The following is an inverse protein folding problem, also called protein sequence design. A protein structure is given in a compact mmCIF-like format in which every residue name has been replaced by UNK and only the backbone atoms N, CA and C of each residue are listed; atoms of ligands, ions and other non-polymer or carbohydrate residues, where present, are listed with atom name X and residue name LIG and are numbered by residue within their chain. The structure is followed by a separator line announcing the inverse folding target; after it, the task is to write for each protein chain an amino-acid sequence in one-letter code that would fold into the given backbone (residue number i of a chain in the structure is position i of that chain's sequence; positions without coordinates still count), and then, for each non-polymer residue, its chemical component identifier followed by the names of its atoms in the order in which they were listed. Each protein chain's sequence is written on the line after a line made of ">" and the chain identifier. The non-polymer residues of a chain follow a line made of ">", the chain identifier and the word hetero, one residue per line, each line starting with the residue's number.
data_IF_148064611041
#
_entry.id   IF_148064611041
#
_cell.length_a   1.000
_cell.length_b   1.000
_cell.length_c   1.000
_cell.angle_alpha   90.00
_cell.angle_beta   90.00
_cell.angle_gamma   90.00
#
_symmetry.space_group_name_H-M   'P 1'
#
loop_
_entity.id
_entity.type
_entity.pdbx_description
1 polymer ?
#
# COMPACT_ATOMS: atom_id res chain seq x y z
N UNK A 1 10.65 -11.08 0.96
CA UNK A 1 10.84 -12.16 2.48
C UNK A 1 11.21 -10.65 3.48
N UNK A 2 10.32 -10.78 4.33
CA UNK A 2 10.87 -9.49 5.53
C UNK A 2 10.58 -10.15 7.15
N UNK A 3 10.52 -11.34 6.95
CA UNK A 3 10.37 -11.82 8.35
C UNK A 3 10.99 -13.19 8.19
N UNK A 4 12.11 -13.78 9.13
CA UNK A 4 12.69 -15.27 9.08
C UNK A 4 12.59 -15.20 10.37
N UNK A 5 12.05 -16.91 10.32
CA UNK A 5 11.60 -17.83 12.18
C UNK A 5 12.65 -18.80 11.79
N UNK A 6 13.66 -18.63 12.64
CA UNK A 6 14.40 -20.25 12.79
C UNK A 6 13.60 -21.29 13.71
N UNK A 7 13.00 -22.41 13.44
CA UNK A 7 12.79 -23.65 14.47
C UNK A 7 13.88 -24.67 13.81
N UNK A 8 13.84 -25.28 15.11
CA UNK A 8 14.45 -26.67 14.82
C UNK A 8 15.23 -26.59 13.75
N UNK A 9 16.38 -25.84 13.64
CA UNK A 9 17.34 -25.52 12.51
C UNK A 9 17.27 -25.30 11.42
N UNK A 10 15.82 -25.48 11.09
CA UNK A 10 15.20 -24.38 10.08
C UNK A 10 14.45 -23.39 9.51
N UNK A 11 15.09 -22.62 8.55
CA UNK A 11 14.39 -21.07 8.36
C UNK A 11 13.58 -21.40 7.39
N UNK A 12 11.96 -20.44 7.96
CA UNK A 12 10.99 -20.05 7.70
C UNK A 12 10.90 -18.87 7.24
N UNK A 13 10.76 -18.32 6.21
CA UNK A 13 10.67 -16.91 5.02
C UNK A 13 9.23 -16.46 4.93
N UNK A 14 8.42 -15.67 5.47
CA UNK A 14 7.94 -14.56 6.03
C UNK A 14 7.58 -13.55 4.94
N UNK A 15 6.36 -12.69 4.40
CA UNK A 15 6.63 -11.37 3.81
C UNK A 15 5.18 -10.53 4.64
N UNK A 16 5.22 -10.14 5.70
CA UNK A 16 4.27 -9.52 6.06
C UNK A 16 3.89 -8.06 5.77
N UNK A 17 4.43 -8.00 4.78
CA UNK A 17 4.35 -6.35 4.53
C UNK A 17 3.22 -6.25 3.53
N UNK A 18 2.63 -7.52 2.75
CA UNK A 18 1.82 -7.66 1.69
C UNK A 18 0.35 -8.03 2.72
N UNK A 19 0.39 -8.89 3.66
CA UNK A 19 -0.79 -8.94 4.81
C UNK A 19 -0.88 -7.15 5.70
N UNK A 20 0.41 -6.79 5.89
CA UNK A 20 0.19 -5.14 6.63
C UNK A 20 -0.78 -4.08 5.80
N UNK A 21 -0.32 -4.54 4.36
CA UNK A 21 -0.89 -3.20 3.66
C UNK A 21 -2.15 -4.02 3.35
N UNK A 22 -2.81 -4.91 3.31
CA UNK A 22 -4.34 -5.36 2.49
C UNK A 22 -4.86 -4.92 4.15
N UNK A 23 -4.22 -5.04 5.27
CA UNK A 23 -5.65 -5.19 6.60
C UNK A 23 -5.85 -4.33 7.01
N UNK A 24 -5.39 -2.66 6.30
CA UNK A 24 -6.24 -1.57 6.69
C UNK A 24 -7.65 -1.49 5.22
N UNK A 25 -7.13 -2.21 4.15
CA UNK A 25 -7.75 -1.77 3.15
C UNK A 25 -9.35 -2.69 3.89
N UNK A 26 -9.05 -3.62 4.52
CA UNK A 26 -10.02 -4.87 4.62
C UNK A 26 -10.90 -3.89 5.95
N UNK A 27 -10.17 -3.56 7.04
CA UNK A 27 -10.55 -2.91 8.19
C UNK A 27 -11.59 -2.39 7.69
N UNK A 28 -11.28 -1.11 6.96
CA UNK A 28 -12.44 -0.32 5.99
C UNK A 28 -13.46 -0.35 5.55
N UNK A 29 -13.21 -1.93 5.39
CA UNK A 29 -14.40 -2.80 4.07
C UNK A 29 -14.53 -2.01 3.06
N UNK A 30 -13.09 -1.50 2.55
CA UNK A 30 -13.07 -0.96 0.71
C UNK A 30 -13.35 -1.78 -0.01
N UNK A 31 -14.10 -1.88 -0.80
CA UNK A 31 -14.22 -2.69 -1.99
C UNK A 31 -13.12 -3.04 -3.16
N UNK A 32 -12.64 -4.37 -2.53
CA UNK A 32 -11.56 -4.44 -3.39
C UNK A 32 -11.73 -5.26 -5.10
N UNK A 33 -13.12 -6.36 -4.90
CA UNK A 33 -13.32 -6.79 -5.88
C UNK A 33 -14.03 -5.80 -6.59
N UNK A 34 -13.44 -5.95 -8.45
CA UNK A 34 -13.86 -5.20 -9.59
C UNK A 34 -13.24 -3.68 -9.52
N UNK A 35 -12.50 -3.15 -8.52
CA UNK A 35 -12.11 -1.74 -8.03
C UNK A 35 -10.91 -1.98 -9.23
N UNK A 36 -10.87 -0.48 -9.90
CA UNK A 36 -9.83 0.68 -10.28
C UNK A 36 -8.84 0.41 -9.41
N UNK A 37 -7.51 0.49 -9.45
CA UNK A 37 -6.58 1.02 -9.08
C UNK A 37 -5.31 1.64 -9.60
N UNK A 38 -4.68 2.74 -9.16
CA UNK A 38 -3.63 3.40 -9.56
C UNK A 38 -2.79 3.19 -8.87
N UNK A 39 -1.59 2.55 -9.07
CA UNK A 39 -0.54 2.22 -8.04
C UNK A 39 0.83 2.82 -8.23
N UNK A 40 0.92 3.60 -7.36
CA UNK A 40 2.29 5.10 -8.05
C UNK A 40 3.72 4.11 -6.95
N UNK A 41 4.52 4.27 -8.00
CA UNK A 41 5.49 3.08 -7.90
C UNK A 41 5.60 1.62 -8.17
N UNK A 42 7.05 0.67 -8.35
CA UNK A 42 7.20 -0.01 -9.03
C UNK A 42 8.27 -0.72 -8.33
N UNK A 43 8.35 -0.67 -6.66
CA UNK A 43 9.22 -1.40 -6.21
C UNK A 43 9.14 -2.52 -4.90
N UNK A 44 9.82 -2.71 -4.13
CA UNK A 44 9.49 -3.70 -3.35
C UNK A 44 7.70 -3.86 -2.82
N UNK A 45 7.90 -2.60 -2.19
CA UNK A 45 6.19 -2.96 -1.43
C UNK A 45 4.74 -2.63 -2.49
N UNK A 46 5.36 -1.86 -3.94
CA UNK A 46 4.71 -1.64 -5.26
C UNK A 46 4.36 -3.15 -5.29
N UNK A 47 5.44 -3.96 -5.55
CA UNK A 47 4.85 -5.65 -5.92
C UNK A 47 3.99 -7.05 -4.97
N UNK A 48 4.33 -6.36 -3.65
CA UNK A 48 3.25 -6.86 -2.59
C UNK A 48 1.86 -6.31 -2.98
N UNK A 49 1.40 -4.96 -2.62
CA UNK A 49 0.29 -4.53 -3.00
C UNK A 49 -0.20 -4.82 -4.40
N UNK A 50 0.75 -4.99 -5.24
CA UNK A 50 -0.06 -5.71 -6.59
C UNK A 50 -0.81 -7.02 -6.67
N UNK A 51 0.29 -7.93 -5.89
CA UNK A 51 -0.21 -9.15 -5.40
C UNK A 51 -1.49 -9.26 -4.71
N UNK A 52 -1.60 -8.57 -3.69
CA UNK A 52 -2.69 -8.50 -2.47
C UNK A 52 -4.01 -8.01 -3.33
N UNK A 53 -4.14 -6.73 -4.65
CA UNK A 53 -5.19 -6.34 -5.06
C UNK A 53 -5.17 -7.93 -6.19
N UNK A 54 -4.46 -8.21 -6.99
CA UNK A 54 -4.72 -9.50 -7.88
C UNK A 54 -5.29 -10.52 -7.03
N UNK A 55 -5.04 -11.17 -5.50
CA UNK A 55 -5.48 -12.45 -5.34
C UNK A 55 -6.81 -11.54 -4.85
N UNK A 56 -7.36 -9.91 -5.00
CA UNK A 56 -8.79 -9.97 -4.07
C UNK A 56 -9.46 -9.27 -5.40
N UNK A 57 -8.88 -9.86 -6.90
CA UNK A 57 -10.13 -9.94 -8.10
C UNK A 57 -10.48 -8.07 -8.46
N UNK A 58 -9.25 -7.00 -8.22
CA UNK A 58 -9.45 -5.86 -9.01
C UNK A 58 -9.73 -6.32 -10.33
N UNK A 59 -10.35 -5.12 -10.81
CA UNK A 59 -10.61 -4.93 -12.03
C UNK A 59 -9.33 -4.86 -13.03
N UNK A 60 -8.69 -3.60 -12.90
CA UNK A 60 -7.68 -2.76 -13.09
C UNK A 60 -6.72 -2.74 -12.39
N UNK A 61 -5.41 -2.43 -12.70
CA UNK A 61 -3.62 -2.06 -12.13
C UNK A 61 -3.05 -1.35 -13.10
N UNK A 62 -3.58 0.20 -13.16
CA UNK A 62 -2.50 1.04 -13.70
C UNK A 62 -1.25 1.14 -12.92
N UNK A 63 0.08 1.12 -13.08
CA UNK A 63 1.08 1.20 -12.58
C UNK A 63 2.19 2.18 -13.07
N UNK A 64 2.35 3.16 -12.24
CA UNK A 64 3.07 4.28 -12.70
C UNK A 64 4.62 4.55 -12.00
N UNK A 65 5.79 4.94 -12.86
CA UNK A 65 6.61 4.75 -11.91
C UNK A 65 7.30 5.74 -12.93
N UNK A 66 8.70 6.65 -12.04
CA UNK A 66 9.52 7.69 -12.91
C UNK A 66 10.18 6.77 -13.60
N UNK A 67 10.78 5.33 -13.73
CA UNK A 67 11.56 4.63 -14.66
C UNK A 67 10.67 3.55 -15.17
N UNK A 68 10.06 4.37 -16.18
CA UNK A 68 8.52 3.26 -17.17
C UNK A 68 8.79 1.67 -17.11
N UNK A 69 10.26 1.69 -16.92
CA UNK A 69 10.45 0.00 -17.55
C UNK A 69 10.15 -0.81 -16.34
N UNK A 70 10.37 -0.23 -15.56
CA UNK A 70 10.23 -0.59 -14.18
C UNK A 70 8.60 -1.06 -14.03
N UNK A 71 7.83 0.18 -14.15
CA UNK A 71 6.24 0.05 -14.56
C UNK A 71 5.86 -1.17 -15.25
N UNK A 72 6.30 -0.86 -16.28
CA UNK A 72 6.18 -2.38 -17.08
C UNK A 72 6.30 -3.79 -16.94
N UNK A 73 7.45 -3.76 -16.11
CA UNK A 73 7.91 -5.08 -15.55
C UNK A 73 6.75 -5.87 -14.69
N UNK A 74 6.25 -4.75 -13.82
CA UNK A 74 5.31 -4.84 -12.57
C UNK A 74 3.83 -5.10 -13.61
N UNK A 75 3.55 -4.56 -14.31
CA UNK A 75 2.42 -4.38 -15.22
C UNK A 75 2.45 -5.91 -16.02
N UNK A 76 2.96 -6.50 -16.29
CA UNK A 76 3.40 -7.98 -16.84
C UNK A 76 2.84 -8.70 -16.01
N UNK A 77 3.60 -8.62 -14.70
CA UNK A 77 3.49 -9.26 -13.58
C UNK A 77 2.15 -9.60 -13.24
N UNK A 78 1.43 -8.39 -13.02
CA UNK A 78 -0.01 -8.39 -13.37
C UNK A 78 -0.74 -8.82 -13.82
N UNK A 79 -0.53 -8.98 -15.15
CA UNK A 79 -1.00 -9.72 -16.90
C UNK A 79 -0.82 -10.83 -16.71
N UNK A 80 0.79 -11.70 -16.51
CA UNK A 80 0.78 -12.74 -16.29
C UNK A 80 -0.58 -13.49 -15.11
N UNK A 81 -0.98 -12.80 -14.07
CA UNK A 81 -1.94 -13.52 -12.93
C UNK A 81 -3.83 -12.94 -13.77
N UNK A 82 -3.89 -12.43 -14.84
CA UNK A 82 -5.07 -12.74 -15.38
C UNK A 82 -5.46 -10.84 -14.82
N UNK A 83 -5.59 -9.95 -14.07
CA UNK A 83 -5.69 -8.84 -14.19
C UNK A 83 -5.52 -7.85 -15.27
N UNK A 84 -6.20 -7.18 -15.74
CA UNK A 84 -6.36 -6.27 -16.79
C UNK A 84 -5.03 -5.26 -15.82
N UNK A 85 -4.16 -4.83 -16.77
CA UNK A 85 -2.97 -4.02 -16.21
C UNK A 85 -2.23 -3.24 -17.51
N UNK A 86 -1.88 -2.10 -17.06
CA UNK A 86 -1.06 -0.69 -18.33
C UNK A 86 0.00 -0.20 -17.01
N UNK A 87 1.14 -0.02 -17.93
CA UNK A 87 2.10 0.70 -17.59
C UNK A 87 2.83 2.33 -17.73
N UNK A 88 2.83 3.33 -16.95
CA UNK A 88 2.75 5.02 -17.75
C UNK A 88 3.84 5.16 -16.52
N UNK A 89 4.15 6.92 -17.08
CA UNK A 89 4.89 7.88 -16.04
C UNK A 89 3.64 8.12 -15.03
N UNK A 90 4.27 8.52 -14.08
CA UNK A 90 3.40 9.21 -12.67
C UNK A 90 2.62 10.67 -13.35
N UNK A 91 1.31 10.44 -13.05
CA UNK A 91 0.20 11.28 -13.82
C UNK A 91 0.25 12.72 -13.09
N UNK A 92 0.03 13.55 -13.77
CA UNK A 92 0.08 15.12 -13.19
C UNK A 92 -0.88 14.88 -11.71
N UNK A 93 -1.87 14.34 -12.03
CA UNK A 93 -3.27 14.52 -11.42
C UNK A 93 -3.69 12.94 -11.32
N UNK A 94 -4.22 12.55 -9.91
CA UNK A 94 -5.61 11.77 -10.02
C UNK A 94 -6.48 11.92 -10.32
N UNK A 95 -7.34 10.53 -11.65
CA UNK A 95 -8.33 10.80 -12.49
C UNK A 95 -9.41 10.37 -11.28
N UNK A 96 -11.22 10.48 -11.58
CA UNK A 96 -11.80 10.10 -11.14
C UNK A 96 -12.29 8.61 -11.34
N UNK A 97 -11.58 7.99 -12.19
CA UNK A 97 -11.63 6.78 -12.45
C UNK A 97 -11.40 5.68 -11.54
N UNK A 98 -10.37 5.67 -11.00
CA UNK A 98 -9.68 5.31 -9.72
C UNK A 98 -10.42 5.48 -8.35
N UNK A 99 -10.92 3.64 -8.31
CA UNK A 99 -11.64 3.34 -6.51
C UNK A 99 -10.34 3.40 -5.20
N UNK A 100 -9.52 3.32 -6.07
CA UNK A 100 -8.27 2.79 -4.90
C UNK A 100 -6.79 3.65 -5.78
N UNK A 101 -5.93 4.25 -4.89
CA UNK A 101 -5.11 5.34 -5.08
C UNK A 101 -3.81 4.94 -4.10
N UNK A 102 -2.53 4.03 -4.36
CA UNK A 102 -1.79 3.69 -3.48
C UNK A 102 -0.31 4.50 -4.03
N UNK A 103 0.27 5.17 -2.90
CA UNK A 103 1.46 5.73 -3.08
C UNK A 103 2.67 4.61 -2.58
N UNK A 104 3.33 4.08 -3.58
CA UNK A 104 4.00 3.27 -2.86
C UNK A 104 5.50 3.69 -2.79
N UNK A 105 5.90 4.92 -3.76
CA UNK A 105 6.76 5.60 -3.68
C UNK A 105 7.40 6.55 -2.44
N UNK A 106 8.70 6.77 -2.51
CA UNK A 106 9.49 7.62 -1.32
C UNK A 106 9.07 9.08 -1.70
N UNK A 107 8.01 9.66 -2.27
CA UNK A 107 7.36 10.67 -2.30
C UNK A 107 6.55 11.04 -1.07
N UNK A 108 6.54 12.04 -0.39
CA UNK A 108 6.11 12.33 0.83
C UNK A 108 7.07 12.44 2.00
N UNK A 109 8.14 11.67 2.06
CA UNK A 109 9.31 11.24 3.33
C UNK A 109 9.80 12.47 3.56
N UNK A 110 10.17 12.90 2.36
CA UNK A 110 10.97 14.37 2.87
C UNK A 110 10.25 15.66 2.16
N UNK A 111 9.27 15.74 1.80
CA UNK A 111 8.56 16.45 1.37
C UNK A 111 7.82 16.07 -0.68
N UNK A 112 7.58 16.79 -0.95
CA UNK A 112 6.73 16.80 -2.04
C UNK A 112 5.60 15.69 -2.09
N UNK A 113 4.59 15.48 -3.29
CA UNK A 113 3.80 14.55 -3.50
C UNK A 113 3.56 13.52 -5.25
N UNK A 114 3.43 12.89 -5.00
CA UNK A 114 3.67 12.08 -6.40
C UNK A 114 2.79 12.83 -7.45
N UNK A 115 1.95 13.05 -7.48
CA UNK A 115 0.92 13.60 -7.81
C UNK A 115 -0.07 14.73 -7.40
N UNK A 116 -1.18 15.48 -7.86
CA UNK A 116 -2.12 16.36 -7.31
C UNK A 116 -3.42 15.57 -7.01
N UNK A 117 -4.10 15.70 -6.12
CA UNK A 117 -5.49 15.50 -6.32
C UNK A 117 -6.65 16.17 -6.51
N UNK A 118 -6.81 16.21 -8.15
CA UNK A 118 -7.91 17.04 -8.98
C UNK A 118 -9.06 16.29 -9.64
N UNK A 119 -10.45 16.22 -9.21
CA UNK A 119 -11.23 15.64 -9.84
C UNK A 119 -11.45 14.18 -8.91
N UNK A 120 -10.98 13.98 -7.63
CA UNK A 120 -10.67 12.72 -7.13
C UNK A 120 -12.35 12.11 -6.80
N UNK A 121 -13.03 11.26 -7.23
CA UNK A 121 -14.37 10.90 -6.28
C UNK A 121 -13.52 10.94 -4.75
N UNK A 122 -15.34 11.14 -4.25
CA UNK A 122 -15.23 11.50 -2.68
C UNK A 122 -15.54 9.31 -2.16
N UNK A 123 -15.35 8.53 -3.08
CA UNK A 123 -15.38 7.47 -3.15
C UNK A 123 -14.47 6.78 -3.04
N UNK A 124 -13.59 7.52 -3.66
CA UNK A 124 -11.69 6.82 -3.58
C UNK A 124 -10.82 6.74 -2.44
N UNK A 125 -10.36 5.62 -2.33
CA UNK A 125 -9.87 5.46 -1.10
C UNK A 125 -8.22 6.05 -1.88
N UNK A 126 -7.79 6.53 -0.83
CA UNK A 126 -5.75 7.44 -0.93
C UNK A 126 -5.23 6.18 0.06
N UNK A 127 -4.21 5.66 -0.48
CA UNK A 127 -3.33 4.84 0.71
C UNK A 127 -2.22 5.45 0.20
N UNK A 128 -1.32 5.97 1.38
CA UNK A 128 -0.10 6.78 1.01
C UNK A 128 0.67 5.51 2.15
N UNK A 129 1.72 4.43 1.57
CA UNK A 129 2.77 3.83 2.58
C UNK A 129 3.74 4.38 3.51
N UNK A 130 3.90 5.85 2.95
CA UNK A 130 4.97 6.85 3.65
C UNK A 130 3.84 6.99 5.19
N UNK A 131 5.15 6.90 6.28
CA UNK A 131 4.69 6.72 7.62
C UNK A 131 4.95 7.89 8.14
N UNK A 132 6.28 8.69 7.34
CA UNK A 132 6.93 9.96 8.19
C UNK A 132 6.88 10.39 7.12
N UNK A 133 6.11 12.09 7.05
CA UNK A 133 5.02 12.46 7.91
C UNK A 133 3.93 11.26 8.20
N UNK A 134 3.04 11.52 9.65
CA UNK A 134 1.97 10.54 9.55
C UNK A 134 0.67 10.97 8.37
N UNK A 135 0.50 12.63 8.10
CA UNK A 135 -0.27 13.04 7.42
C UNK A 135 1.04 13.53 5.44
N UNK A 136 1.01 12.65 5.09
CA UNK A 136 1.59 13.72 3.20
C UNK A 136 1.16 14.70 3.09
N UNK A 137 1.34 15.23 2.21
CA UNK A 137 0.81 16.22 1.52
C UNK A 137 -0.60 15.95 0.35
N UNK A 138 -0.21 14.32 -0.35
CA UNK A 138 -0.73 13.66 -0.88
C UNK A 138 -2.27 13.26 0.24
N UNK A 139 -2.23 12.69 1.16
CA UNK A 139 -3.55 12.40 1.92
C UNK A 139 -4.22 13.74 2.44
N UNK A 140 -3.34 14.63 3.07
CA UNK A 140 -3.66 15.92 3.24
C UNK A 140 -4.93 16.12 2.26
N UNK A 141 -4.22 16.25 1.07
CA UNK A 141 -5.24 16.66 -0.23
C UNK A 141 -6.45 16.19 -0.56
N UNK A 142 -6.09 14.65 -0.73
CA UNK A 142 -7.22 13.74 -0.36
C UNK A 142 -8.22 13.89 0.72
N UNK A 143 -8.20 13.99 1.64
CA UNK A 143 -8.57 14.37 3.00
C UNK A 143 -9.73 15.49 2.75
N UNK A 144 -8.52 16.56 2.13
CA UNK A 144 -9.51 17.74 1.50
C UNK A 144 -10.61 17.60 0.63
N UNK A 145 -10.29 17.21 -0.14
CA UNK A 145 -11.28 16.48 -1.02
C UNK A 145 -12.35 15.58 -1.21
N UNK A 146 -12.18 14.89 -0.05
CA UNK A 146 -13.32 13.92 0.97
C UNK A 146 -13.19 12.34 0.39
N UNK A 147 -12.11 12.58 -0.37
CA UNK A 147 -11.62 10.91 -0.11
C UNK A 147 -11.18 10.03 1.21
N UNK A 148 -11.70 9.21 1.17
CA UNK A 148 -11.09 8.07 2.62
C UNK A 148 -9.48 8.07 2.12
N UNK A 149 -9.30 8.19 3.75
CA UNK A 149 -7.58 8.01 3.38
C UNK A 149 -7.32 6.70 4.53
N UNK A 150 -5.49 6.42 4.01
CA UNK A 150 -5.40 5.15 4.67
C UNK A 150 -3.67 6.01 4.71
N UNK A 151 -3.13 6.54 5.85
CA UNK A 151 -2.22 6.48 6.58
C UNK A 151 -0.67 5.23 6.44
N UNK A 152 0.22 5.59 6.11
CA UNK A 152 1.32 4.55 5.60
C UNK A 152 1.64 3.94 7.18
N UNK A 153 1.53 4.54 8.63
CA UNK A 153 1.66 3.92 10.06
C UNK A 153 0.94 2.60 9.82
N UNK A 154 -0.57 2.11 9.51
CA UNK A 154 -0.86 1.61 10.09
C UNK A 154 -0.35 0.35 9.27
N UNK A 155 0.09 -0.02 8.08
CA UNK A 155 0.98 -1.01 7.09
C UNK A 155 1.98 -1.03 8.06
N UNK A 156 2.61 -0.08 8.70
CA UNK A 156 3.78 -0.58 9.47
C UNK A 156 3.47 -1.01 10.78
N UNK A 157 2.39 -0.79 11.60
CA UNK A 157 1.71 -1.37 12.59
C UNK A 157 1.61 -2.77 12.45
N UNK A 158 0.60 -3.05 11.44
CA UNK A 158 0.03 -4.75 10.87
C UNK A 158 0.86 -5.54 10.67
N UNK A 159 1.59 -5.10 9.60
CA UNK A 159 3.38 -5.92 9.56
C UNK A 159 4.09 -6.11 10.53
N UNK A 160 4.58 -5.44 11.92
CA UNK A 160 5.25 -5.65 12.47
C UNK A 160 4.27 -6.33 13.61
N UNK A 161 2.86 -6.36 14.00
CA UNK A 161 1.79 -7.26 14.97
C UNK A 161 2.32 -8.82 13.97
N UNK A 162 2.08 -9.26 12.98
CA UNK A 162 2.22 -10.20 12.39
C UNK A 162 3.80 -10.71 12.50
N UNK A 163 4.48 -10.27 12.28
CA UNK A 163 6.28 -10.02 12.34
C UNK A 163 6.42 -10.84 14.01
N UNK A 164 5.80 -10.05 15.07
CA UNK A 164 5.98 -10.13 16.11
C UNK A 164 5.24 -11.62 16.72
N UNK A 165 4.06 -12.01 16.08
CA UNK A 165 3.13 -13.13 16.31
C UNK A 165 3.73 -14.34 15.60
N UNK A 166 4.23 -14.04 14.30
CA UNK A 166 4.91 -15.03 14.03
C UNK A 166 6.49 -15.95 14.71
N UNK A 167 7.27 -15.05 15.60
CA UNK A 167 8.62 -14.92 15.62
C UNK A 167 8.68 -15.30 17.00
N UNK A 168 7.28 -15.06 17.45
CA UNK A 168 7.08 -15.16 19.32
C UNK A 168 5.75 -16.40 19.54
N UNK A 169 5.35 -17.17 18.39
CA UNK A 169 3.93 -17.69 18.89
C UNK A 169 3.17 -16.90 20.12
N UNK A 170 2.93 -15.42 20.45
CA UNK A 170 2.40 -14.75 21.18
C UNK A 170 1.80 -14.01 20.45
N UNK A 171 0.73 -13.67 20.93
CA UNK A 171 -0.45 -12.10 20.36
C UNK A 171 0.08 -11.11 20.53
N UNK A 172 0.04 -10.47 19.45
CA UNK A 172 1.38 -9.10 19.11
C UNK A 172 0.72 -7.94 20.62
N UNK A 173 1.23 -7.28 21.35
CA UNK A 173 0.51 -6.31 21.98
C UNK A 173 0.33 -4.82 21.26
N UNK A 174 -0.33 -4.93 20.33
CA UNK A 174 -1.11 -3.69 19.63
C UNK A 174 -0.88 -2.69 19.99
N UNK A 175 -1.54 -2.64 21.00
CA UNK A 175 -1.80 -0.67 22.07
C UNK A 175 -0.56 -0.65 22.31
N UNK A 176 0.62 -1.50 23.02
CA UNK A 176 2.05 -0.61 22.91
C UNK A 176 2.50 0.01 21.90
N UNK A 177 2.50 -1.25 21.03
CA UNK A 177 3.08 -1.59 19.46
C UNK A 177 2.71 0.01 18.80
N UNK A 178 1.66 0.07 18.88
CA UNK A 178 0.78 1.68 18.51
C UNK A 178 1.36 2.59 18.85
N UNK A 179 0.94 2.81 20.43
CA UNK A 179 1.83 4.08 21.39
C UNK A 179 3.15 4.12 21.39
N UNK A 180 3.92 2.98 21.14
CA UNK A 180 5.23 3.46 20.63
C UNK A 180 5.79 3.94 19.34
N UNK A 181 5.02 3.43 18.31
CA UNK A 181 5.18 4.25 17.01
C UNK A 181 4.69 5.53 16.90
N UNK A 182 3.40 5.48 17.37
CA UNK A 182 2.97 6.95 17.28
C UNK A 182 3.43 8.23 18.43
N UNK A 183 4.70 7.89 19.40
CA UNK A 183 5.06 8.48 20.30
C UNK A 183 4.09 9.15 21.56
N UNK A 184 2.77 7.97 21.73
CA UNK A 184 2.62 8.24 23.39
C UNK A 184 2.99 8.23 24.16
N UNK A 185 3.93 8.24 25.04
CA UNK A 185 4.04 8.49 26.32
C UNK A 185 4.09 9.34 27.40
#
# INVERSE_FOLDING_TARGET
>A
TNTVRMKDGVSYGYNTDMDGFLKPLIDRKVQLKDANVLLLGAGGSARAAAFGFIKHKVNSIRVCNRTISKAELLSEFCREYGVSSDAGPIPDSIHAEFDIVVNSTSLGMGGGQPTDVKNISPNTTVYDIVYRPITTPLLKQASEAGAQIIPGWEMLLHQAELAFEILTDAKAPSDAMRRSLLGGF
#
